data_IF_292939607213
#
_entry.id   IF_292939607213
#
_cell.length_a   1.000
_cell.length_b   1.000
_cell.length_c   1.000
_cell.angle_alpha   90.00
_cell.angle_beta   90.00
_cell.angle_gamma   90.00
#
_symmetry.space_group_name_H-M   'P 1'
#
loop_
_entity.id
_entity.type
_entity.pdbx_description
1 polymer ?
#
# COMPACT_ATOMS: atom_id res chain seq x y z
N UNK A 1 28.60 -17.62 43.23
CA UNK A 1 27.76 -17.93 41.90
C UNK A 1 28.80 -18.36 40.72
N UNK A 2 28.18 -19.55 39.99
CA UNK A 2 28.86 -20.29 39.56
C UNK A 2 28.50 -19.53 37.68
N UNK A 3 29.67 -19.22 37.15
CA UNK A 3 29.52 -18.59 35.96
C UNK A 3 28.88 -19.32 34.92
N UNK A 4 29.29 -20.68 35.01
CA UNK A 4 28.23 -21.51 34.34
C UNK A 4 26.35 -21.11 34.37
N UNK A 5 26.33 -20.65 35.47
CA UNK A 5 24.42 -20.69 35.99
C UNK A 5 23.97 -19.92 35.35
N UNK A 6 25.52 -18.53 36.03
CA UNK A 6 24.70 -17.44 34.93
C UNK A 6 24.37 -17.50 33.48
N UNK A 7 24.96 -17.63 32.74
CA UNK A 7 24.92 -18.21 31.26
C UNK A 7 23.33 -18.91 30.88
N UNK A 8 23.31 -20.15 31.83
CA UNK A 8 22.24 -20.78 31.39
C UNK A 8 20.99 -20.18 31.96
N UNK A 9 21.11 -19.58 32.79
CA UNK A 9 19.76 -18.31 33.61
C UNK A 9 19.66 -17.47 31.99
N UNK A 10 21.00 -16.52 31.88
CA UNK A 10 20.30 -15.94 30.65
C UNK A 10 20.37 -15.62 29.30
N UNK A 11 20.59 -17.17 29.19
CA UNK A 11 20.25 -18.07 28.23
C UNK A 11 18.71 -18.23 27.92
N UNK A 12 18.17 -18.74 29.05
CA UNK A 12 16.81 -18.72 29.56
C UNK A 12 15.33 -17.68 29.39
N UNK A 13 16.48 -16.55 30.24
CA UNK A 13 15.77 -15.37 30.15
C UNK A 13 15.14 -14.88 28.51
N UNK A 14 16.55 -14.73 27.39
CA UNK A 14 16.68 -14.13 26.02
C UNK A 14 15.78 -14.83 25.67
N UNK A 15 15.56 -16.26 25.61
CA UNK A 15 15.10 -16.99 24.98
C UNK A 15 13.58 -17.46 25.12
N UNK A 16 12.91 -17.14 26.38
CA UNK A 16 11.51 -17.08 26.81
C UNK A 16 11.15 -15.02 26.06
N UNK A 17 12.23 -13.74 26.45
CA UNK A 17 11.56 -12.94 25.65
C UNK A 17 11.58 -12.56 24.31
N UNK A 18 12.36 -13.42 23.60
CA UNK A 18 11.98 -14.04 21.90
C UNK A 18 10.88 -14.47 21.69
N UNK A 19 10.23 -15.24 22.48
CA UNK A 19 9.31 -16.41 22.33
C UNK A 19 8.27 -15.53 22.89
N UNK A 20 8.12 -14.84 23.69
CA UNK A 20 6.63 -13.59 23.90
C UNK A 20 7.03 -12.79 23.21
N UNK A 21 8.06 -11.93 22.22
CA UNK A 21 8.15 -11.06 21.36
C UNK A 21 7.63 -11.58 20.12
N UNK A 22 7.51 -13.04 19.89
CA UNK A 22 7.41 -13.45 18.94
C UNK A 22 5.71 -13.91 18.78
N UNK A 23 5.10 -13.83 19.81
CA UNK A 23 3.78 -14.32 20.30
C UNK A 23 3.13 -12.92 19.92
N UNK A 24 3.43 -12.09 20.64
CA UNK A 24 3.25 -10.65 20.61
C UNK A 24 2.80 -10.00 19.01
N UNK A 25 4.40 -10.22 18.19
CA UNK A 25 4.18 -9.71 17.13
C UNK A 25 3.01 -10.50 16.45
N UNK A 26 3.29 -12.33 16.41
CA UNK A 26 2.07 -13.10 16.03
C UNK A 26 0.48 -12.70 16.14
N UNK A 27 0.44 -12.68 17.53
CA UNK A 27 -0.90 -11.86 17.48
C UNK A 27 -0.81 -10.75 17.18
N UNK A 28 -0.66 -9.63 17.12
CA UNK A 28 -0.42 -8.24 16.21
C UNK A 28 -0.52 -8.42 14.64
N UNK A 29 -0.16 -9.39 14.11
CA UNK A 29 0.09 -9.78 13.20
C UNK A 29 -1.36 -10.51 12.52
N UNK A 30 -1.57 -11.57 13.23
CA UNK A 30 -3.41 -12.09 12.71
C UNK A 30 -4.76 -11.21 13.44
N UNK A 31 -4.36 -10.34 14.19
CA UNK A 31 -5.57 -9.47 14.89
C UNK A 31 -5.49 -8.47 14.73
N UNK A 32 -4.58 -7.37 14.60
CA UNK A 32 -4.83 -5.93 14.24
C UNK A 32 -3.46 -5.83 12.86
N UNK A 33 -3.57 -6.65 11.70
CA UNK A 33 -2.97 -6.31 10.64
C UNK A 33 -3.67 -4.94 9.75
N UNK A 34 -5.33 -5.14 10.08
CA UNK A 34 -5.54 -3.75 9.66
C UNK A 34 -5.47 -2.72 9.79
N UNK A 35 -4.73 -2.28 11.34
CA UNK A 35 -4.49 -1.42 12.10
C UNK A 35 -3.49 -1.09 11.76
N UNK A 36 -2.32 -1.93 11.48
CA UNK A 36 -0.63 -1.95 11.23
C UNK A 36 -0.34 -1.66 9.68
N UNK A 37 -1.65 -2.15 8.59
CA UNK A 37 -0.89 -1.75 7.38
C UNK A 37 -1.92 -0.17 7.26
N UNK A 38 -0.74 0.49 6.62
CA UNK A 38 -0.62 1.91 6.36
C UNK A 38 -1.13 2.30 4.79
N UNK A 39 -1.06 1.48 4.11
CA UNK A 39 -1.08 0.68 2.71
C UNK A 39 -2.92 1.46 2.15
N UNK A 40 -2.75 1.89 1.03
CA UNK A 40 -4.28 2.40 0.37
C UNK A 40 -4.63 3.57 0.94
N UNK A 41 -4.05 4.74 1.70
CA UNK A 41 -4.96 5.45 2.62
C UNK A 41 -4.49 6.69 1.71
N UNK A 42 -4.48 6.90 0.59
CA UNK A 42 -4.58 8.29 -0.19
C UNK A 42 -6.07 7.98 -0.17
N UNK A 43 -6.64 9.23 -0.40
CA UNK A 43 -8.39 9.24 -0.90
C UNK A 43 -8.69 9.06 -2.15
N UNK A 44 -9.36 8.25 -2.44
CA UNK A 44 -10.06 8.45 -4.02
C UNK A 44 -11.01 8.03 -4.43
N UNK A 45 -11.71 8.17 -5.79
CA UNK A 45 -13.32 7.26 -6.40
C UNK A 45 -13.06 6.72 -7.48
N UNK A 46 -13.41 6.12 -6.94
CA UNK A 46 -13.75 4.50 -8.05
C UNK A 46 -14.75 4.91 -9.38
N UNK A 47 -14.03 5.25 -10.20
CA UNK A 47 -14.63 5.78 -11.45
C UNK A 47 -15.55 4.77 -12.66
N UNK A 48 -15.05 3.43 -12.61
CA UNK A 48 -15.10 2.67 -13.22
C UNK A 48 -15.12 1.06 -12.43
N UNK A 49 -15.92 0.01 -12.76
CA UNK A 49 -16.53 -0.72 -11.91
C UNK A 49 -16.00 -1.63 -13.29
N UNK A 50 -15.47 -2.92 -13.46
CA UNK A 50 -15.47 -3.83 -14.67
C UNK A 50 -14.85 -4.92 -13.72
N UNK A 51 -15.83 -6.19 -13.36
CA UNK A 51 -15.45 -7.30 -12.55
C UNK A 51 -14.22 -7.88 -13.30
N UNK A 52 -13.40 -7.96 -12.68
CA UNK A 52 -12.69 -7.97 -11.66
C UNK A 52 -12.00 -6.79 -10.69
N UNK A 53 -11.80 -6.04 -12.45
CA UNK A 53 -11.27 -4.26 -12.24
C UNK A 53 -12.04 -3.55 -11.79
N UNK A 54 -11.32 -2.09 -10.81
CA UNK A 54 -11.59 -0.99 -10.74
C UNK A 54 -10.55 0.04 -11.38
N UNK A 55 -11.42 1.35 -12.16
CA UNK A 55 -10.33 2.24 -11.92
C UNK A 55 -10.50 3.32 -11.06
N UNK A 56 -9.46 3.69 -10.28
CA UNK A 56 -9.30 4.36 -9.15
C UNK A 56 -9.08 5.93 -10.00
N UNK A 57 -9.50 7.11 -9.62
CA UNK A 57 -9.01 8.60 -10.05
C UNK A 57 -8.55 9.17 -8.49
N UNK A 58 -7.69 9.93 -8.07
CA UNK A 58 -6.71 10.49 -7.11
C UNK A 58 -6.59 11.99 -7.09
N UNK A 59 -7.90 12.30 -6.51
CA UNK A 59 -7.80 13.81 -6.35
C UNK A 59 -6.93 14.85 -6.00
N UNK A 60 -6.41 15.90 -6.42
CA UNK A 60 -5.27 16.51 -5.21
C UNK A 60 -5.31 16.82 -4.56
N UNK A 61 -4.38 16.71 -3.29
CA UNK A 61 -4.55 16.74 -2.05
C UNK A 61 -4.95 18.14 -1.36
N UNK A 62 -5.84 18.00 -0.66
CA UNK A 62 -6.22 19.07 0.02
C UNK A 62 -5.19 20.23 0.60
N UNK A 63 -4.33 20.12 1.21
CA UNK A 63 -3.05 20.48 1.91
C UNK A 63 -2.01 21.10 1.10
N UNK A 64 -1.56 22.22 1.71
CA UNK A 64 -0.81 23.15 0.61
C UNK A 64 0.21 22.69 0.65
N UNK A 65 0.84 21.48 1.32
CA UNK A 65 1.84 20.73 1.43
C UNK A 65 1.74 18.88 1.67
N UNK A 66 2.44 19.02 0.85
CA UNK A 66 2.16 17.06 1.47
C UNK A 66 3.76 16.40 1.90
N UNK A 67 3.84 15.80 2.87
CA UNK A 67 5.50 15.86 3.44
C UNK A 67 5.52 14.09 2.70
N UNK A 68 6.87 13.88 2.81
CA UNK A 68 7.44 12.37 2.28
C UNK A 68 7.93 12.30 3.30
N UNK A 69 9.18 11.02 2.92
CA UNK A 69 9.84 10.53 3.73
C UNK A 69 10.96 11.76 4.01
N UNK A 70 11.78 11.13 4.68
CA UNK A 70 12.91 12.49 5.38
C UNK A 70 13.18 13.84 5.40
N UNK A 71 11.27 13.84 6.03
CA UNK A 71 10.63 15.20 6.24
C UNK A 71 10.48 16.09 5.14
N UNK A 72 11.05 15.93 3.68
CA UNK A 72 10.58 16.52 2.38
C UNK A 72 9.59 17.04 2.47
N UNK A 73 9.41 18.55 1.89
CA UNK A 73 7.94 19.16 1.62
C UNK A 73 7.65 19.55 0.62
N UNK A 74 6.36 19.13 -0.08
CA UNK A 74 6.51 19.16 -1.62
C UNK A 74 5.47 19.79 -1.24
N UNK A 75 4.85 21.43 -2.14
CA UNK A 75 4.01 22.08 -2.29
C UNK A 75 3.01 21.67 -3.58
N UNK A 76 1.48 21.60 -3.27
CA UNK A 76 0.52 20.99 -4.15
C UNK A 76 0.33 21.89 -5.18
N UNK A 77 0.45 21.62 -6.15
CA UNK A 77 0.08 22.52 -7.72
C UNK A 77 -0.96 22.50 -7.92
N UNK A 78 -2.11 23.31 -7.80
CA UNK A 78 -3.17 23.50 -8.42
C UNK A 78 -3.62 23.74 -10.03
N UNK A 79 -2.34 24.14 -10.45
CA UNK A 79 -2.45 24.01 -11.66
C UNK A 79 -2.35 22.37 -12.62
N UNK A 80 -3.42 21.85 -13.29
CA UNK A 80 -3.42 20.63 -13.35
C UNK A 80 -2.56 20.70 -15.27
N UNK A 81 -1.61 19.60 -15.15
CA UNK A 81 -1.69 18.59 -16.65
C UNK A 81 -2.55 18.61 -17.51
N UNK A 82 -2.25 18.68 -18.65
CA UNK A 82 -3.27 18.61 -19.50
C UNK A 82 -3.62 17.43 -19.73
N UNK A 83 -2.42 16.44 -19.39
CA UNK A 83 -2.23 15.08 -20.11
C UNK A 83 -2.39 14.17 -18.54
N UNK A 84 -3.38 13.30 -18.42
CA UNK A 84 -3.51 12.15 -17.37
C UNK A 84 -2.08 11.18 -17.18
N UNK A 85 -2.23 11.08 -15.99
CA UNK A 85 -1.39 9.61 -15.49
C UNK A 85 -1.60 8.85 -15.51
N UNK A 86 -1.94 7.66 -16.04
CA UNK A 86 -2.62 5.87 -15.82
C UNK A 86 -1.39 5.30 -15.37
N UNK A 87 -2.07 4.61 -13.97
CA UNK A 87 -0.55 3.87 -13.62
C UNK A 87 -1.43 2.45 -13.26
N UNK A 88 -0.42 1.56 -14.39
CA UNK A 88 -1.21 0.02 -14.42
C UNK A 88 0.05 -0.54 -13.48
N UNK A 89 -0.59 -1.02 -12.92
CA UNK A 89 0.15 -2.34 -11.47
C UNK A 89 0.54 -3.48 -12.51
N UNK A 90 1.59 -4.24 -12.54
CA UNK A 90 1.50 -5.48 -13.16
C UNK A 90 -0.04 -6.64 -12.37
N UNK A 91 -0.41 -7.64 -13.06
CA UNK A 91 -1.11 -8.69 -13.00
C UNK A 91 -0.48 -8.78 -11.52
N UNK A 92 -1.58 -9.32 -10.21
CA UNK A 92 -1.65 -9.89 -9.13
C UNK A 92 0.01 -8.91 -8.00
N UNK A 93 -0.29 -8.08 -8.68
CA UNK A 93 0.59 -6.41 -7.80
C UNK A 93 -0.81 -5.73 -7.47
N UNK A 94 -0.99 -5.45 -5.56
CA UNK A 94 -2.00 -4.72 -5.56
C UNK A 94 -1.43 -2.73 -5.53
N UNK A 95 -2.75 -2.38 -5.82
CA UNK A 95 -2.58 -0.92 -5.38
C UNK A 95 -1.75 -0.21 -4.53
N UNK A 96 -1.50 -0.77 -3.75
CA UNK A 96 -0.82 -0.62 -2.32
C UNK A 96 0.19 -0.87 -2.65
N UNK A 97 1.46 -0.96 -3.59
CA UNK A 97 2.34 -0.84 -4.08
C UNK A 97 2.24 0.57 -4.76
N UNK A 98 1.98 0.97 -5.10
CA UNK A 98 1.71 3.03 -5.32
C UNK A 98 1.06 3.53 -4.31
N UNK A 99 0.54 2.92 -3.03
CA UNK A 99 0.05 3.69 -2.03
C UNK A 99 0.94 3.39 -0.65
N UNK A 100 2.31 3.07 -0.89
CA UNK A 100 2.49 2.20 0.68
C UNK A 100 1.95 2.63 1.45
N UNK A 101 1.88 3.84 2.25
CA UNK A 101 1.91 4.48 3.24
C UNK A 101 2.24 6.13 2.96
N UNK A 102 1.92 6.93 4.32
CA UNK A 102 1.38 8.30 4.03
C UNK A 102 2.95 9.12 3.24
N UNK A 103 3.69 8.45 3.56
CA UNK A 103 4.46 9.69 3.48
C UNK A 103 5.71 9.14 2.43
N UNK A 104 5.20 7.89 1.59
CA UNK A 104 5.99 6.90 0.39
C UNK A 104 4.76 6.66 -0.77
N UNK A 105 3.97 7.31 -0.94
CA UNK A 105 2.73 7.21 -1.93
C UNK A 105 2.85 7.67 -2.94
N UNK A 106 3.25 7.18 -4.31
CA UNK A 106 3.65 7.76 -5.49
C UNK A 106 2.10 8.15 -6.36
N UNK A 107 0.85 7.89 -6.03
CA UNK A 107 0.21 8.52 -6.63
C UNK A 107 -0.53 9.74 -5.84
N UNK A 108 -0.05 9.93 -4.24
CA UNK A 108 -0.38 11.18 -3.66
C UNK A 108 0.66 12.49 -4.25
N UNK A 109 1.68 11.75 -4.05
CA UNK A 109 2.72 12.76 -4.91
C UNK A 109 2.70 12.99 -6.27
N UNK A 110 1.94 12.64 -7.25
CA UNK A 110 1.72 12.64 -8.21
C UNK A 110 0.55 13.43 -8.63
N UNK A 111 -0.27 13.17 -8.02
CA UNK A 111 -1.65 14.41 -7.55
C UNK A 111 -1.26 15.34 -6.96
N UNK A 112 -0.31 15.32 -5.93
CA UNK A 112 0.46 16.78 -5.81
C UNK A 112 0.74 17.48 -6.57
N UNK A 113 1.69 17.13 -7.02
CA UNK A 113 2.46 17.84 -8.47
C UNK A 113 1.17 17.93 -10.04
N UNK A 114 0.12 18.40 -9.64
CA UNK A 114 -0.50 18.79 -10.36
C UNK A 114 -0.95 17.64 -11.89
N UNK A 115 -0.78 15.98 -11.60
CA UNK A 115 -1.03 14.96 -12.69
C UNK A 115 -2.96 14.89 -12.01
N UNK A 116 -3.57 14.34 -12.99
CA UNK A 116 -4.78 13.86 -13.11
C UNK A 116 -4.17 12.60 -12.96
N UNK A 117 -4.45 11.83 -12.06
CA UNK A 117 -3.76 10.30 -11.74
C UNK A 117 -4.83 9.40 -11.71
N UNK A 118 -4.86 7.81 -12.42
CA UNK A 118 -5.57 6.92 -12.48
C UNK A 118 -4.59 5.60 -12.16
N UNK A 119 -5.52 5.09 -11.51
CA UNK A 119 -4.70 3.81 -11.05
C UNK A 119 -5.78 2.64 -11.04
N UNK A 120 -4.89 1.66 -11.96
CA UNK A 120 -6.34 0.56 -12.26
C UNK A 120 -5.78 -0.68 -10.74
N UNK A 121 -6.92 -1.09 -10.86
CA UNK A 121 -6.79 -2.28 -9.77
C UNK A 121 -7.68 -3.26 -10.60
N UNK A 122 -6.36 -4.34 -10.51
CA UNK A 122 -7.24 -5.05 -10.96
C UNK A 122 -8.14 -6.22 -9.79
N UNK A 123 -8.49 -5.72 -8.77
CA UNK A 123 -8.98 -6.50 -7.84
C UNK A 123 -8.64 -7.86 -7.55
N UNK A 124 -9.61 -8.98 -6.24
CA UNK A 124 -8.66 -9.95 -6.27
C UNK A 124 -9.45 -11.13 -6.93
N UNK A 125 -8.66 -12.26 -7.87
CA UNK A 125 -9.21 -12.87 -8.76
C UNK A 125 -10.20 -13.87 -7.73
N UNK A 126 -10.96 -14.40 -8.30
CA UNK A 126 -11.95 -15.58 -7.04
C UNK A 126 -12.12 -16.79 -8.58
N UNK A 127 -12.79 -18.27 -7.90
CA UNK A 127 -12.84 -18.87 -8.73
C UNK A 127 -13.63 -18.49 -10.55
N UNK A 128 -14.52 -17.56 -10.20
CA UNK A 128 -15.42 -17.35 -11.94
C UNK A 128 -13.93 -16.87 -12.30
N UNK A 129 -13.55 -16.16 -12.32
CA UNK A 129 -11.99 -15.30 -13.01
C UNK A 129 -11.08 -16.60 -13.72
N UNK A 130 -11.42 -17.54 -12.81
CA UNK A 130 -10.51 -18.81 -13.47
C UNK A 130 -10.38 -19.12 -15.25
N UNK A 131 -11.37 -18.44 -15.66
CA UNK A 131 -11.27 -18.65 -17.68
C UNK A 131 -10.63 -17.38 -18.06
N UNK A 132 -10.10 -15.89 -17.26
CA UNK A 132 -9.69 -14.78 -17.82
C UNK A 132 -8.47 -15.36 -17.80
N UNK A 133 -8.20 -14.82 -19.00
CA UNK A 133 -6.56 -14.98 -19.84
C UNK A 133 -6.15 -13.65 -20.04
N UNK A 134 -4.62 -13.13 -20.06
CA UNK A 134 -3.98 -11.74 -20.69
C UNK A 134 -4.40 -10.93 -21.47
N UNK A 135 -5.72 -11.38 -22.49
CA UNK A 135 -6.72 -10.84 -23.46
C UNK A 135 -7.74 -9.66 -22.96
N UNK A 136 -7.89 -10.93 -21.81
CA UNK A 136 -9.50 -10.20 -21.62
C UNK A 136 -8.86 -9.55 -20.48
N UNK A 137 -7.73 -9.11 -19.46
CA UNK A 137 -7.28 -8.08 -18.89
C UNK A 137 -7.20 -6.90 -19.89
N UNK A 138 -6.28 -7.04 -21.27
CA UNK A 138 -6.18 -5.62 -22.01
C UNK A 138 -7.34 -5.37 -22.72
N UNK A 139 -8.09 -6.26 -23.08
CA UNK A 139 -9.96 -5.46 -23.49
C UNK A 139 -10.63 -4.50 -21.79
N UNK A 140 -9.94 -4.70 -21.00
CA UNK A 140 -10.52 -3.58 -20.27
C UNK A 140 -9.63 -2.63 -19.72
N UNK A 141 -8.96 -2.70 -20.85
CA UNK A 141 -7.90 -1.35 -20.76
C UNK A 141 -8.41 -0.38 -21.63
N UNK A 142 -8.95 -1.03 -22.71
CA UNK A 142 -9.42 -0.34 -24.48
C UNK A 142 -10.72 0.34 -23.96
#
# INVERSE_FOLDING_TARGET
MNPLFRRVLNVGLSANSRLASAADNAFDWLFLRETLVQSGLTSHEVILEADPMSLRYYPPPAEQFIELADNERVRVEHQRHPVPLVLVPPLGVTTESFDLMPHRSLVRYMAARGFHVYLIDWGKPQRRHAQLGMQDYAQHLM
#
